data_IF_988969908449
#
_entry.id   IF_988969908449
#
_cell.length_a   1.000
_cell.length_b   1.000
_cell.length_c   1.000
_cell.angle_alpha   90.00
_cell.angle_beta   90.00
_cell.angle_gamma   90.00
#
_symmetry.space_group_name_H-M   'P 1'
#
loop_
_entity.id
_entity.type
_entity.pdbx_description
1 polymer ?
#
# COMPACT_ATOMS: atom_id res chain seq x y z
N UNK A 1 -1.84 -0.92 16.45
CA UNK A 1 -0.88 -1.41 16.41
C UNK A 1 -0.80 -2.43 15.07
N UNK A 2 -0.47 -2.02 13.84
CA UNK A 2 -0.29 -3.27 12.62
C UNK A 2 0.23 -3.99 13.37
N UNK A 3 0.09 -5.41 13.53
CA UNK A 3 1.19 -6.23 14.07
C UNK A 3 2.24 -6.83 13.38
N UNK A 4 2.53 -6.26 12.24
CA UNK A 4 4.04 -6.01 11.56
C UNK A 4 5.00 -5.86 12.01
N UNK A 5 6.50 -6.69 12.07
CA UNK A 5 7.78 -6.07 11.95
C UNK A 5 8.46 -5.09 10.49
N UNK A 6 7.23 -4.91 9.74
CA UNK A 6 7.78 -4.55 8.44
C UNK A 6 7.51 -3.10 8.54
N UNK A 7 8.95 -2.82 7.73
CA UNK A 7 8.64 -1.40 7.71
C UNK A 7 8.00 -0.53 6.55
N UNK A 8 7.80 0.72 6.80
CA UNK A 8 7.12 1.67 5.84
C UNK A 8 7.49 1.69 4.44
N UNK A 9 8.94 1.66 3.82
CA UNK A 9 9.90 1.84 3.32
C UNK A 9 10.00 0.36 2.37
N UNK A 10 10.08 -0.53 3.21
CA UNK A 10 10.72 -1.98 2.61
C UNK A 10 8.52 -2.70 2.32
N UNK A 11 7.85 -1.98 2.87
CA UNK A 11 6.33 -2.24 1.93
C UNK A 11 6.10 -1.41 0.68
N UNK A 12 6.80 -0.16 0.78
CA UNK A 12 6.42 0.77 -0.33
C UNK A 12 7.17 -0.01 -1.39
N UNK A 13 8.31 -0.05 -1.20
CA UNK A 13 9.62 -0.92 -1.92
C UNK A 13 8.55 -2.49 -3.11
N UNK A 14 8.28 -3.00 -1.86
CA UNK A 14 7.61 -4.32 -2.06
C UNK A 14 6.40 -4.19 -3.25
N UNK A 15 5.64 -3.65 -2.41
CA UNK A 15 4.24 -3.45 -3.75
C UNK A 15 4.44 -2.45 -5.11
N UNK A 16 5.65 -1.77 -5.04
CA UNK A 16 5.64 -1.05 -6.51
C UNK A 16 6.44 -1.90 -7.32
N UNK A 17 7.46 -3.03 -6.73
CA UNK A 17 8.21 -3.78 -7.34
C UNK A 17 6.85 -4.69 -8.00
N UNK A 18 6.24 -4.97 -7.35
CA UNK A 18 4.60 -6.48 -7.40
C UNK A 18 4.07 -5.24 -9.01
N UNK A 19 3.49 -3.99 -8.52
CA UNK A 19 2.48 -3.67 -9.95
C UNK A 19 3.62 -2.94 -10.83
N UNK A 20 5.21 -2.92 -11.01
CA UNK A 20 5.97 -2.97 -12.22
C UNK A 20 6.75 -4.10 -12.52
N UNK A 21 6.04 -4.84 -12.26
CA UNK A 21 6.23 -6.80 -13.14
C UNK A 21 5.58 -6.77 -13.50
N UNK A 22 5.80 -6.53 -15.52
CA UNK A 22 4.77 -6.90 -16.17
C UNK A 22 4.79 -8.23 -16.48
N UNK A 23 5.48 -9.07 -15.84
CA UNK A 23 5.59 -10.58 -15.94
C UNK A 23 4.45 -10.90 -14.89
N UNK A 24 4.23 -10.50 -14.16
CA UNK A 24 3.19 -10.69 -13.58
C UNK A 24 1.41 -10.14 -13.81
N UNK A 25 0.61 -11.27 -14.81
CA UNK A 25 -0.50 -11.06 -15.23
C UNK A 25 -1.40 -10.66 -14.00
N UNK A 26 -1.62 -9.47 -13.53
CA UNK A 26 -2.46 -8.75 -12.29
C UNK A 26 -3.50 -8.01 -13.21
N UNK A 27 -4.71 -9.01 -13.02
CA UNK A 27 -5.81 -8.05 -13.53
C UNK A 27 -6.85 -7.76 -12.74
N UNK A 28 -6.83 -8.40 -11.75
CA UNK A 28 -7.89 -8.24 -10.52
C UNK A 28 -7.78 -6.16 -10.21
N UNK A 29 -8.64 -5.32 -10.10
CA UNK A 29 -8.89 -4.05 -10.20
C UNK A 29 -8.75 -3.65 -8.70
N UNK A 30 -8.98 -4.54 -7.84
CA UNK A 30 -8.91 -4.64 -6.32
C UNK A 30 -7.56 -5.13 -6.38
N UNK A 31 -6.82 -5.53 -6.51
CA UNK A 31 -5.64 -5.94 -6.38
C UNK A 31 -4.36 -4.92 -6.31
N UNK A 32 -4.75 -4.29 -7.87
CA UNK A 32 -3.62 -3.32 -8.52
C UNK A 32 -4.42 -1.84 -7.84
N UNK A 33 -5.68 -1.62 -7.12
CA UNK A 33 -5.68 -0.39 -6.29
C UNK A 33 -5.09 -0.40 -4.81
N UNK A 34 -4.98 -1.93 -4.35
CA UNK A 34 -4.21 -1.67 -3.22
C UNK A 34 -2.66 -1.78 -3.15
N UNK A 35 -2.13 -2.39 -4.43
CA UNK A 35 -0.88 -2.72 -4.63
C UNK A 35 -0.28 -1.05 -4.83
N UNK A 36 -1.18 -0.50 -5.80
CA UNK A 36 -0.82 1.47 -5.82
C UNK A 36 -0.52 1.72 -4.42
N UNK A 37 -1.62 1.87 -3.77
CA UNK A 37 -1.65 2.66 -2.55
C UNK A 37 -0.65 2.18 -1.64
N UNK A 38 -0.26 1.06 -1.68
CA UNK A 38 0.94 0.28 -0.65
C UNK A 38 2.23 1.17 -1.10
N UNK A 39 2.60 1.22 -2.44
CA UNK A 39 3.21 1.62 -3.07
C UNK A 39 3.89 3.09 -3.32
N UNK A 40 2.80 3.67 -2.76
CA UNK A 40 2.57 5.08 -2.21
C UNK A 40 2.84 5.34 -0.71
N UNK A 41 3.12 4.53 0.15
CA UNK A 41 2.99 4.43 1.85
C UNK A 41 4.29 5.49 1.74
N UNK A 42 5.46 5.45 1.11
CA UNK A 42 6.42 6.19 1.50
C UNK A 42 6.27 7.34 1.21
N UNK A 43 5.56 7.89 0.13
CA UNK A 43 5.52 9.17 0.05
C UNK A 43 5.66 10.05 0.81
N UNK A 44 6.35 11.15 0.99
CA UNK A 44 6.59 12.41 1.75
C UNK A 44 5.41 13.16 1.20
N UNK A 45 4.51 13.99 2.66
CA UNK A 45 3.53 15.08 1.88
C UNK A 45 4.55 16.58 2.04
N UNK A 46 3.62 17.22 2.15
CA UNK A 46 4.17 19.15 2.16
C UNK A 46 3.94 19.38 3.15
N UNK A 47 3.00 18.52 4.53
CA UNK A 47 2.34 19.19 5.53
C UNK A 47 2.42 17.96 6.54
N UNK A 48 3.13 16.82 6.35
CA UNK A 48 3.42 16.18 7.57
C UNK A 48 4.29 14.57 7.06
N UNK A 49 4.84 14.04 7.66
CA UNK A 49 5.74 13.23 6.99
C UNK A 49 5.31 12.16 5.85
N UNK A 50 4.17 11.77 6.45
CA UNK A 50 3.89 10.70 4.97
C UNK A 50 2.65 10.92 4.22
N UNK A 51 2.06 10.70 2.88
CA UNK A 51 0.82 11.21 2.25
C UNK A 51 -0.10 10.39 3.09
N UNK A 52 0.09 9.84 3.46
CA UNK A 52 -0.79 8.14 3.86
C UNK A 52 -0.57 7.63 5.37
N UNK A 53 -1.71 7.77 6.51
CA UNK A 53 -1.78 7.89 7.97
C UNK A 53 -2.12 6.27 8.39
N UNK A 54 -1.63 6.14 9.13
CA UNK A 54 -2.28 4.46 10.16
C UNK A 54 -3.91 4.33 9.76
N UNK A 55 -4.50 5.69 10.00
CA UNK A 55 -5.94 5.35 9.89
C UNK A 55 -6.17 5.01 8.28
N UNK A 56 -5.27 5.54 7.53
CA UNK A 56 -6.06 5.06 5.82
C UNK A 56 -5.83 3.80 6.11
N UNK A 57 -4.32 3.46 6.34
CA UNK A 57 -3.98 1.95 5.99
C UNK A 57 -4.88 0.93 7.13
N UNK A 58 -5.55 1.26 8.26
CA UNK A 58 -7.08 0.77 9.02
C UNK A 58 -8.22 0.80 7.89
N UNK A 59 -8.43 1.99 7.12
CA UNK A 59 -9.93 1.79 6.32
C UNK A 59 -9.16 0.54 5.29
N UNK A 60 -8.60 1.13 4.65
CA UNK A 60 -8.01 -0.21 3.40
C UNK A 60 -8.34 -1.28 3.82
N UNK A 61 -7.88 -2.03 5.22
CA UNK A 61 -8.12 -3.31 5.55
C UNK A 61 -9.30 -3.64 5.73
N UNK A 62 -10.04 -2.53 6.26
CA UNK A 62 -11.39 -2.62 6.35
C UNK A 62 -12.42 -2.54 5.79
N UNK A 63 -11.97 -2.04 4.32
CA UNK A 63 -12.98 -2.10 3.59
C UNK A 63 -12.50 -3.24 2.30
N UNK A 64 -11.16 -4.32 2.59
CA UNK A 64 -10.87 -5.38 2.21
C UNK A 64 -11.53 -6.27 2.71
N UNK A 65 -11.72 -6.14 4.60
CA UNK A 65 -12.55 -7.49 5.14
C UNK A 65 -13.84 -7.60 4.97
N UNK A 66 -14.54 -6.58 4.46
CA UNK A 66 -16.00 -5.86 4.13
C UNK A 66 -16.20 -6.84 2.76
N UNK A 67 -15.49 -6.75 1.76
CA UNK A 67 -16.04 -7.97 0.81
C UNK A 67 -16.29 -8.79 1.02
#
# INVERSE_FOLDING_TARGET
>A
MLAGNAKRDDVSEWAFNIFDDDSLRLEDPVVLKYLKLLGAVDLPSSDRDFLYTDDDLRHWITEIESQ
#
